data_IF_536436677523
#
_entry.id   IF_536436677523
#
_cell.length_a   1.000
_cell.length_b   1.000
_cell.length_c   1.000
_cell.angle_alpha   90.00
_cell.angle_beta   90.00
_cell.angle_gamma   90.00
#
_symmetry.space_group_name_H-M   'P 1'
#
loop_
_entity.id
_entity.type
_entity.pdbx_description
1 polymer ?
#
# COMPACT_ATOMS: atom_id res chain seq x y z
N UNK A 1 -2.57 10.94 -3.64
CA UNK A 1 -3.80 11.29 -3.74
C UNK A 1 -4.60 10.08 -3.10
N UNK A 2 -5.66 9.95 -2.57
CA UNK A 2 -6.23 8.40 -1.29
C UNK A 2 -7.29 7.92 -2.13
N UNK A 3 -6.93 6.80 -2.85
CA UNK A 3 -7.66 6.14 -3.69
C UNK A 3 -7.85 4.91 -2.39
N UNK A 4 -9.42 4.43 -2.13
CA UNK A 4 -9.62 3.21 -1.53
C UNK A 4 -10.09 2.02 -2.35
N UNK A 5 -9.77 2.31 -3.37
CA UNK A 5 -10.35 0.62 -4.38
C UNK A 5 -9.77 1.03 -5.25
N UNK A 6 -9.24 -0.46 -5.75
CA UNK A 6 -8.67 -0.87 -7.29
C UNK A 6 -9.67 -1.78 -7.88
N UNK A 7 -9.82 -1.49 -8.99
CA UNK A 7 -10.56 -2.18 -9.93
C UNK A 7 -9.97 -2.72 -10.91
N UNK A 8 -9.61 -3.62 -11.40
CA UNK A 8 -8.91 -4.63 -12.24
C UNK A 8 -9.46 -4.93 -13.74
N UNK A 9 -8.95 -4.62 -14.99
CA UNK A 9 -9.84 -4.15 -16.65
C UNK A 9 -9.71 -5.30 -17.11
N UNK A 10 -10.00 -5.47 -18.12
CA UNK A 10 -10.06 -6.78 -19.23
C UNK A 10 -8.43 -6.74 -19.94
N UNK A 11 -8.55 -4.82 -20.11
CA UNK A 11 -6.98 -4.86 -20.64
C UNK A 11 -6.05 -4.28 -19.75
N UNK A 12 -5.72 -5.67 -18.84
CA UNK A 12 -4.59 -5.39 -18.02
C UNK A 12 -4.25 -3.96 -17.17
N UNK A 13 -5.84 -3.14 -16.77
CA UNK A 13 -5.11 -2.11 -16.25
C UNK A 13 -5.93 -1.52 -14.61
N UNK A 14 -5.17 -1.31 -13.89
CA UNK A 14 -5.46 -0.89 -13.07
C UNK A 14 -6.16 0.69 -12.51
N UNK A 15 -7.50 0.53 -12.53
CA UNK A 15 -8.51 1.89 -12.16
C UNK A 15 -8.52 2.16 -10.76
N UNK A 16 -8.04 3.17 -10.35
CA UNK A 16 -8.00 3.61 -8.80
C UNK A 16 -9.05 4.18 -8.92
N UNK A 17 -9.69 4.41 -7.64
CA UNK A 17 -11.17 5.44 -7.41
C UNK A 17 -10.67 5.41 -6.03
N UNK A 18 -11.76 6.78 -5.61
CA UNK A 18 -12.52 6.47 -3.93
C UNK A 18 -13.93 6.46 -4.25
N UNK A 19 -14.37 6.08 -3.43
CA UNK A 19 -15.28 5.47 -2.54
C UNK A 19 -16.50 7.16 -2.48
N UNK A 20 -15.62 7.98 -2.00
CA UNK A 20 -16.10 9.41 -1.56
C UNK A 20 -16.72 10.39 -2.57
N UNK A 21 -15.88 10.21 -4.09
CA UNK A 21 -15.60 10.75 -5.20
C UNK A 21 -15.26 10.00 -6.58
N UNK A 22 -16.50 8.87 -6.91
CA UNK A 22 -16.29 7.86 -7.93
C UNK A 22 -16.01 8.41 -9.88
N UNK A 23 -15.96 10.10 -9.41
CA UNK A 23 -15.52 10.57 -11.14
C UNK A 23 -14.04 10.08 -10.88
N UNK A 24 -13.41 11.04 -9.54
CA UNK A 24 -12.22 10.81 -9.66
C UNK A 24 -11.43 9.46 -9.95
N UNK A 25 -10.76 9.40 -10.84
CA UNK A 25 -10.14 7.92 -11.32
C UNK A 25 -8.65 7.97 -11.68
N UNK A 26 -7.86 7.40 -11.44
CA UNK A 26 -6.60 6.93 -11.70
C UNK A 26 -6.52 5.40 -12.97
N UNK A 27 -6.45 5.72 -14.41
CA UNK A 27 -5.92 4.24 -14.80
C UNK A 27 -4.03 3.85 -14.85
N UNK A 28 -4.08 3.02 -14.41
CA UNK A 28 -2.56 2.29 -14.11
C UNK A 28 -2.55 0.91 -15.17
N UNK A 29 -1.63 1.28 -16.77
CA UNK A 29 -0.92 0.11 -17.25
C UNK A 29 -0.83 -0.75 -16.68
N UNK A 30 -0.75 -2.06 -16.49
CA UNK A 30 0.48 -3.42 -16.02
C UNK A 30 1.34 -3.81 -16.83
N UNK A 31 2.37 -3.48 -16.40
CA UNK A 31 3.27 -4.13 -17.21
C UNK A 31 4.50 -4.99 -16.50
N UNK A 32 5.29 -5.91 -17.33
CA UNK A 32 5.74 -7.10 -16.67
C UNK A 32 4.83 -8.60 -16.14
N UNK A 33 4.07 -8.39 -16.88
CA UNK A 33 2.83 -9.74 -16.91
C UNK A 33 2.80 -10.86 -18.38
N UNK A 34 2.77 -11.86 -18.21
CA UNK A 34 2.16 -12.65 -19.37
C UNK A 34 1.11 -12.98 -19.45
N UNK A 35 0.37 -13.03 -20.71
CA UNK A 35 -1.07 -12.89 -20.28
C UNK A 35 -1.75 -12.29 -19.95
N UNK A 36 -3.34 -12.45 -19.78
CA UNK A 36 -4.50 -11.81 -19.33
C UNK A 36 -4.00 -11.71 -17.65
N UNK A 37 -4.09 -10.68 -16.98
CA UNK A 37 -4.44 -10.81 -15.32
C UNK A 37 -6.31 -11.25 -15.20
N UNK A 38 -6.35 -12.32 -14.60
CA UNK A 38 -7.59 -12.75 -14.20
C UNK A 38 -8.29 -12.33 -12.75
N UNK A 39 -7.43 -11.96 -11.92
CA UNK A 39 -7.53 -11.18 -10.46
C UNK A 39 -6.93 -10.68 -9.68
N UNK A 40 -6.64 -9.72 -8.78
CA UNK A 40 -5.90 -9.36 -8.23
C UNK A 40 -6.62 -8.93 -6.50
N UNK A 41 -5.98 -8.99 -5.84
CA UNK A 41 -6.25 -8.90 -4.21
C UNK A 41 -4.68 -8.20 -3.67
N UNK A 42 -5.16 -7.48 -2.68
CA UNK A 42 -3.87 -7.01 -1.27
C UNK A 42 -3.99 -8.14 -0.37
N UNK A 43 -2.81 -8.87 -0.01
CA UNK A 43 -2.84 -10.26 1.07
C UNK A 43 -2.44 -9.40 1.99
N UNK A 44 -3.28 -8.96 2.89
CA UNK A 44 -3.24 -9.02 4.36
C UNK A 44 -1.83 -8.86 5.26
N UNK A 45 -1.05 -10.16 5.16
CA UNK A 45 0.13 -10.17 5.92
C UNK A 45 0.89 -9.41 5.53
N UNK A 46 1.48 -8.98 4.00
CA UNK A 46 2.31 -7.92 3.83
C UNK A 46 1.65 -6.69 2.67
N UNK A 47 0.63 -6.75 2.65
CA UNK A 47 0.28 -5.56 1.83
C UNK A 47 0.20 -5.57 0.71
N UNK A 48 1.46 -6.57 0.15
CA UNK A 48 1.42 -6.58 -1.51
C UNK A 48 0.15 -6.79 -2.53
N UNK A 49 0.00 -5.99 -3.69
CA UNK A 49 -1.52 -6.44 -4.39
C UNK A 49 -0.18 -8.11 -5.25
N UNK A 50 -1.06 -8.74 -4.97
CA UNK A 50 -1.25 -9.95 -5.81
C UNK A 50 -1.92 -10.13 -6.84
N UNK A 51 -2.10 -10.69 -8.42
CA UNK A 51 -2.45 -11.15 -9.16
C UNK A 51 -2.22 -12.33 -10.17
N UNK A 52 -2.99 -13.07 -10.54
CA UNK A 52 -2.69 -14.38 -11.35
C UNK A 52 -3.34 -14.10 -13.05
N UNK A 53 -2.36 -14.31 -13.57
CA UNK A 53 -3.08 -14.27 -15.12
C UNK A 53 -3.38 -16.05 -16.44
N UNK A 54 -3.43 -15.55 -16.96
CA UNK A 54 -4.15 -16.80 -17.79
C UNK A 54 -3.34 -17.71 -18.14
N UNK A 55 -1.96 -17.51 -17.77
CA UNK A 55 -0.53 -18.51 -18.14
C UNK A 55 -0.31 -19.18 -16.70
N UNK A 56 -1.45 -19.35 -15.78
CA UNK A 56 -1.09 -19.71 -14.49
C UNK A 56 0.08 -19.09 -13.40
N UNK A 57 0.05 -18.20 -13.79
CA UNK A 57 1.70 -17.14 -13.60
C UNK A 57 1.05 -16.40 -12.15
N UNK A 58 1.73 -16.35 -11.19
CA UNK A 58 1.41 -15.24 -9.75
C UNK A 58 2.49 -14.26 -9.82
N UNK A 59 1.96 -12.91 -9.89
CA UNK A 59 2.93 -11.54 -9.77
C UNK A 59 2.34 -10.96 -8.57
N UNK A 60 3.73 -10.30 -8.12
CA UNK A 60 3.10 -8.67 -7.18
C UNK A 60 2.84 -7.79 -8.10
N UNK A 61 2.33 -7.03 -8.16
CA UNK A 61 1.83 -6.16 -8.78
C UNK A 61 2.07 -4.50 -7.83
N UNK A 62 3.17 -3.58 -8.52
CA UNK A 62 3.92 -2.43 -7.64
C UNK A 62 2.88 -1.31 -8.42
N UNK A 63 2.37 -0.48 -7.48
CA UNK A 63 1.61 0.45 -8.21
C UNK A 63 2.65 1.91 -8.25
N UNK A 64 2.36 2.80 -9.77
CA UNK A 64 3.74 3.52 -9.58
C UNK A 64 2.04 5.25 -10.03
N UNK A 65 3.28 6.36 -10.24
CA UNK A 65 2.28 7.24 -10.48
C UNK A 65 2.53 7.19 -12.07
N UNK A 66 2.58 6.48 -12.99
CA UNK A 66 2.23 6.41 -14.45
C UNK A 66 1.97 5.38 -14.79
N UNK A 67 2.54 4.06 -14.15
CA UNK A 67 2.29 2.79 -14.75
C UNK A 67 2.51 2.02 -13.29
N UNK A 68 2.01 0.71 -13.59
CA UNK A 68 1.74 -0.24 -12.68
C UNK A 68 3.33 -1.25 -13.07
N UNK A 69 3.94 -1.78 -12.05
CA UNK A 69 4.73 -2.85 -12.73
C UNK A 69 4.54 -4.26 -12.09
N UNK A 70 4.79 -5.65 -12.67
CA UNK A 70 4.55 -6.91 -12.50
C UNK A 70 5.45 -7.52 -11.87
N UNK A 71 5.81 -8.48 -11.02
CA UNK A 71 7.10 -8.90 -10.73
C UNK A 71 6.72 -10.36 -10.53
N UNK A 72 7.26 -11.15 -11.14
CA UNK A 72 6.60 -13.04 -10.89
C UNK A 72 7.27 -13.86 -9.68
N UNK A 73 6.40 -14.17 -9.59
CA UNK A 73 6.60 -15.02 -7.25
C UNK A 73 6.41 -16.29 -8.02
N UNK A 74 5.53 -16.80 -8.89
CA UNK A 74 5.67 -18.04 -9.17
C UNK A 74 4.33 -18.87 -10.23
N UNK A 75 4.40 -20.07 -10.04
CA UNK A 75 2.97 -20.18 -11.07
C UNK A 75 2.32 -21.52 -10.35
N UNK A 76 1.10 -21.46 -10.84
CA UNK A 76 0.04 -22.80 -10.12
C UNK A 76 0.66 -24.11 -10.89
N UNK A 77 1.02 -24.92 -9.29
CA UNK A 77 1.03 -26.40 -9.68
C UNK A 77 0.27 -26.95 -10.46
N UNK A 78 -1.39 -26.36 -10.61
CA UNK A 78 -2.50 -26.50 -11.18
C UNK A 78 -3.08 -25.72 -12.11
N UNK A 79 -3.63 -25.96 -13.10
CA UNK A 79 -4.13 -24.71 -13.98
C UNK A 79 -5.35 -24.43 -13.27
N UNK A 80 -5.74 -23.47 -13.78
CA UNK A 80 -7.11 -22.51 -13.07
C UNK A 80 -7.66 -22.66 -14.52
N UNK A 81 -9.33 -23.66 -14.32
CA UNK A 81 -9.29 -23.96 -15.72
C UNK A 81 -11.02 -22.94 -15.31
N UNK A 82 -11.25 -22.30 -14.39
CA UNK A 82 -12.82 -21.78 -14.09
C UNK A 82 -13.13 -20.73 -14.84
N UNK A 83 -12.38 -19.83 -16.07
CA UNK A 83 -12.25 -19.04 -16.76
C UNK A 83 -11.63 -17.86 -16.46
N UNK A 84 -12.14 -16.91 -17.45
CA UNK A 84 -11.83 -14.88 -16.88
C UNK A 84 -12.33 -14.44 -15.96
N UNK A 85 -13.34 -14.95 -15.36
CA UNK A 85 -14.28 -14.81 -14.22
C UNK A 85 -13.95 -15.05 -12.74
N UNK A 86 -13.81 -14.76 -11.86
CA UNK A 86 -13.18 -15.72 -10.62
C UNK A 86 -13.43 -14.51 -9.49
N UNK A 87 -14.07 -15.27 -8.57
CA UNK A 87 -13.56 -14.98 -6.90
C UNK A 87 -11.89 -14.87 -6.82
N UNK A 88 -11.93 -13.71 -6.30
CA UNK A 88 -10.04 -13.73 -6.06
C UNK A 88 -9.82 -12.89 -4.45
N UNK A 89 -9.09 -13.60 -3.41
CA UNK A 89 -8.77 -13.13 -2.22
C UNK A 89 -8.44 -13.62 -1.52
N UNK A 90 -7.61 -13.10 -0.50
CA UNK A 90 -6.74 -13.79 0.55
C UNK A 90 -7.67 -13.82 1.79
N UNK A 91 -7.21 -14.84 2.08
CA UNK A 91 -7.88 -15.74 3.58
C UNK A 91 -6.75 -14.77 4.82
N UNK A 92 -7.18 -13.81 5.28
CA UNK A 92 -6.19 -13.24 6.04
C UNK A 92 -5.89 -14.14 7.24
N UNK A 93 -6.21 -15.03 7.95
CA UNK A 93 -6.02 -16.01 8.78
C UNK A 93 -5.49 -17.40 8.41
N UNK A 94 -5.75 -17.75 7.39
CA UNK A 94 -4.72 -19.09 6.79
C UNK A 94 -3.56 -18.54 6.02
N UNK A 95 -4.04 -17.48 5.26
CA UNK A 95 -2.50 -16.55 4.61
C UNK A 95 -2.61 -17.19 3.11
N UNK A 96 -3.73 -17.75 2.62
CA UNK A 96 -3.67 -18.82 1.35
C UNK A 96 -4.87 -17.27 0.63
N UNK A 97 -4.54 -17.79 -0.65
CA UNK A 97 -5.05 -17.21 -1.77
C UNK A 97 -6.58 -18.24 -2.15
N UNK A 98 -7.42 -17.36 -2.07
CA UNK A 98 -8.90 -18.37 -2.57
C UNK A 98 -9.38 -17.93 -4.14
N UNK A 99 -8.96 -18.88 -4.97
CA UNK A 99 -9.39 -18.69 -5.93
C UNK A 99 -10.87 -19.97 -6.76
N UNK A 100 -11.97 -19.17 -6.67
CA UNK A 100 -13.22 -19.95 -7.04
C UNK A 100 -13.06 -19.54 -8.91
N UNK A 101 -14.32 -20.73 -9.49
CA UNK A 101 -14.95 -19.58 -10.85
C UNK A 101 -16.12 -20.62 -11.23
N UNK A 102 -16.38 -19.66 -12.32
CA UNK A 102 -17.86 -20.59 -13.11
C UNK A 102 -17.97 -21.73 -13.28
N UNK A 103 -16.75 -22.65 -13.20
CA UNK A 103 -17.14 -23.78 -13.23
C UNK A 103 -17.07 -24.97 -11.73
N UNK A 104 -17.30 -24.26 -11.28
CA UNK A 104 -16.83 -24.87 -9.81
C UNK A 104 -16.10 -25.27 -8.72
N UNK A 105 -15.18 -24.91 -9.88
CA UNK A 105 -13.79 -25.16 -9.24
C UNK A 105 -13.38 -24.33 -7.75
N UNK A 106 -12.85 -24.90 -6.75
CA UNK A 106 -12.63 -23.60 -5.81
C UNK A 106 -11.08 -24.07 -4.61
N UNK A 107 -10.28 -23.35 -5.24
CA UNK A 107 -8.55 -23.69 -5.09
C UNK A 107 -8.31 -22.89 -3.40
N UNK A 108 -6.96 -22.97 -2.95
CA UNK A 108 -6.65 -22.56 -1.87
C UNK A 108 -5.20 -22.61 -2.44
N UNK A 109 -4.63 -21.41 -2.69
CA UNK A 109 -3.02 -21.24 -3.34
C UNK A 109 -1.98 -20.58 -2.07
N UNK A 110 -0.98 -21.33 -2.16
CA UNK A 110 0.26 -20.77 -1.14
C UNK A 110 0.85 -20.26 -2.43
N UNK A 111 0.98 -18.55 -2.70
CA UNK A 111 1.46 -17.59 -3.42
C UNK A 111 2.75 -17.87 -3.91
N UNK A 112 3.33 -17.75 -2.80
CA UNK A 112 4.95 -17.67 -2.53
C UNK A 112 5.46 -19.26 -3.30
N UNK A 113 4.68 -20.41 -3.44
CA UNK A 113 4.99 -21.21 -4.21
C UNK A 113 4.27 -21.73 -5.70
N UNK A 114 2.99 -21.42 -5.07
CA UNK A 114 2.14 -21.55 -6.47
C UNK A 114 1.21 -23.09 -6.23
N UNK A 115 1.73 -23.09 -5.15
CA UNK A 115 1.52 -24.74 -4.51
C UNK A 115 -0.31 -24.71 -4.36
N UNK A 116 -0.78 -25.51 -5.39
CA UNK A 116 -2.60 -25.50 -4.98
C UNK A 116 -3.44 -26.59 -4.55
N UNK A 117 -4.44 -26.56 -3.47
CA UNK A 117 -4.94 -27.12 -3.14
C UNK A 117 -5.98 -27.17 -3.67
N UNK A 118 -6.91 -28.18 -4.69
CA UNK A 118 -8.01 -27.94 -5.10
C UNK A 118 -9.15 -28.43 -3.81
N UNK A 119 -9.92 -27.70 -3.26
CA UNK A 119 -11.32 -27.63 -1.88
C UNK A 119 -12.31 -29.06 -3.03
N UNK A 120 -13.23 -28.88 -2.36
CA UNK A 120 -14.46 -29.93 -2.89
C UNK A 120 -15.35 -28.30 -3.56
N UNK A 121 -16.05 -28.76 -4.77
CA UNK A 121 -16.54 -28.35 -6.17
C UNK A 121 -17.61 -27.73 -5.15
N UNK A 122 -18.14 -26.39 -5.36
CA UNK A 122 -18.89 -25.20 -5.20
C UNK A 122 -20.02 -26.00 -5.60
N UNK A 123 -20.93 -25.60 -4.50
CA UNK A 123 -22.57 -26.02 -4.53
C UNK A 123 -23.11 -25.53 -3.00
N UNK A 124 -24.60 -25.36 -3.75
CA UNK A 124 -25.37 -25.07 -2.28
C UNK A 124 -25.59 -26.04 -1.48
N UNK A 125 -25.63 -26.46 -0.26
CA UNK A 125 -25.97 -26.63 0.41
C UNK A 125 -27.28 -27.80 0.68
N UNK A 126 -27.85 -29.23 0.85
CA UNK A 126 -29.12 -29.53 1.29
C UNK A 126 -30.48 -28.94 1.28
N UNK A 127 -29.88 -27.75 2.61
CA UNK A 127 -31.04 -27.40 2.94
C UNK A 127 -31.75 -25.90 2.59
N UNK A 128 -30.44 -25.74 1.44
CA UNK A 128 -30.28 -23.96 0.94
C UNK A 128 -31.95 -23.92 0.64
N UNK A 129 -31.95 -22.50 0.02
CA UNK A 129 -33.42 -22.57 -1.27
C UNK A 129 -32.65 -22.86 -2.30
N UNK A 130 -31.90 -22.54 -2.73
CA UNK A 130 -31.22 -22.52 -3.92
C UNK A 130 -30.93 -24.74 -4.30
N UNK A 131 -30.92 -25.17 -3.31
CA UNK A 131 -30.35 -26.77 -2.92
C UNK A 131 -30.57 -27.54 -4.88
N UNK A 132 -29.78 -28.03 -5.11
CA UNK A 132 -29.46 -28.61 -6.49
C UNK A 132 -29.25 -27.75 -7.77
N UNK A 133 -29.49 -26.56 -7.49
CA UNK A 133 -28.72 -25.81 -8.74
C UNK A 133 -27.06 -25.74 -9.51
N UNK A 134 -26.77 -25.53 -9.75
CA UNK A 134 -25.39 -25.71 -10.15
C UNK A 134 -25.39 -23.25 -9.65
N UNK A 135 -24.36 -23.31 -8.73
CA UNK A 135 -23.72 -22.08 -8.97
C UNK A 135 -23.20 -21.32 -10.14
N UNK A 136 -23.32 -20.15 -9.75
CA UNK A 136 -22.35 -19.62 -10.99
C UNK A 136 -21.52 -18.42 -10.25
N UNK A 137 -20.44 -18.74 -9.25
CA UNK A 137 -19.63 -18.02 -8.98
C UNK A 137 -18.82 -16.64 -9.53
N UNK A 138 -19.01 -15.42 -9.56
CA UNK A 138 -18.25 -14.63 -10.15
C UNK A 138 -17.27 -13.78 -9.39
N UNK A 139 -17.23 -13.78 -7.86
CA UNK A 139 -16.76 -12.59 -6.61
C UNK A 139 -16.86 -14.06 -5.93
N UNK A 140 -15.36 -13.34 -5.04
CA UNK A 140 -15.88 -13.96 -3.29
C UNK A 140 -14.63 -12.42 -2.45
N UNK A 141 -14.91 -12.92 -1.64
CA UNK A 141 -14.26 -11.69 -0.08
C UNK A 141 -14.02 -12.03 0.87
N UNK A 142 -13.22 -11.97 1.67
CA UNK A 142 -13.15 -12.74 3.07
C UNK A 142 -13.42 -11.70 4.33
N UNK A 143 -14.17 -11.61 4.74
CA UNK A 143 -14.49 -10.61 6.35
C UNK A 143 -13.18 -10.86 6.84
N UNK A 144 -12.80 -9.47 7.25
CA UNK A 144 -11.73 -9.17 8.78
C UNK A 144 -10.63 -8.94 7.94
N UNK A 145 -10.40 -8.91 6.55
CA UNK A 145 -9.18 -8.44 5.93
C UNK A 145 -7.80 -7.68 5.87
N UNK A 146 -7.47 -7.98 7.64
CA UNK A 146 -6.23 -7.28 7.88
C UNK A 146 -5.09 -7.89 8.65
N UNK A 147 -4.09 -8.12 9.03
CA UNK A 147 -2.84 -8.80 9.23
C UNK A 147 -3.42 -8.86 10.97
N UNK A 148 -3.27 -10.22 11.04
CA UNK A 148 -3.37 -10.69 12.79
C UNK A 148 -4.89 -11.18 13.28
N UNK A 149 -6.13 -10.60 12.22
CA UNK A 149 -7.39 -11.20 12.49
C UNK A 149 -6.78 -12.43 12.72
N UNK A 150 -8.49 -13.36 13.58
CA UNK A 150 -8.44 -14.75 14.40
C UNK A 150 -9.65 -15.39 13.49
N UNK A 151 -10.43 -15.00 13.01
CA UNK A 151 -11.42 -15.18 12.30
C UNK A 151 -11.57 -14.58 10.98
N UNK A 152 -12.28 -15.17 10.13
CA UNK A 152 -13.29 -14.59 8.87
C UNK A 152 -14.24 -15.30 8.28
N UNK A 153 -14.96 -15.02 7.47
CA UNK A 153 -16.19 -16.08 6.60
C UNK A 153 -15.56 -15.21 5.30
N UNK A 154 -16.11 -16.36 4.40
CA UNK A 154 -16.00 -15.99 2.98
C UNK A 154 -17.50 -15.78 2.88
N UNK A 155 -17.67 -14.60 1.92
CA UNK A 155 -18.94 -14.44 0.87
C UNK A 155 -18.65 -14.83 -0.88
N UNK A 156 -19.62 -14.72 -1.19
CA UNK A 156 -19.81 -15.34 -2.52
C UNK A 156 -20.62 -14.54 -3.23
N UNK A 157 -20.46 -14.08 -4.58
CA UNK A 157 -21.59 -13.42 -5.76
C UNK A 157 -22.02 -14.55 -6.47
N UNK A 158 -23.26 -14.83 -6.82
CA UNK A 158 -23.79 -15.33 -7.53
C UNK A 158 -24.20 -15.04 -8.92
N UNK A 159 -23.53 -14.56 -9.74
CA UNK A 159 -23.97 -14.02 -11.32
C UNK A 159 -25.26 -14.36 -11.56
N UNK A 160 -25.81 -15.60 -12.14
CA UNK A 160 -27.08 -16.68 -12.49
C UNK A 160 -28.43 -16.22 -11.78
N UNK A 161 -27.81 -16.34 -9.68
CA UNK A 161 -28.73 -16.03 -9.48
C UNK A 161 -28.92 -14.47 -8.76
N UNK A 162 -28.35 -13.69 -8.86
CA UNK A 162 -28.28 -12.39 -8.60
C UNK A 162 -28.00 -12.31 -6.58
N UNK A 163 -27.12 -12.89 -6.30
CA UNK A 163 -27.01 -13.47 -4.59
C UNK A 163 -26.17 -13.20 -4.11
N UNK A 164 -25.74 -12.71 -2.93
CA UNK A 164 -24.84 -12.88 -2.21
C UNK A 164 -24.81 -14.09 -1.29
N UNK A 165 -24.04 -14.99 -1.30
CA UNK A 165 -23.68 -16.38 -0.33
C UNK A 165 -22.64 -16.15 0.43
N UNK A 166 -23.01 -17.24 1.46
CA UNK A 166 -22.23 -17.59 2.28
C UNK A 166 -21.21 -19.03 1.90
N UNK A 167 -20.09 -19.00 1.52
CA UNK A 167 -19.15 -20.02 1.39
C UNK A 167 -18.70 -20.96 3.02
N UNK A 168 -19.69 -22.26 3.55
CA UNK A 168 -19.24 -22.22 4.99
C UNK A 168 -19.81 -23.54 4.86
N UNK A 169 -18.35 -24.95 5.76
CA UNK A 169 -17.14 -24.86 5.23
C UNK A 169 -16.69 -24.22 3.95
N UNK A 170 -15.73 -23.26 3.96
CA UNK A 170 -15.16 -22.74 2.79
C UNK A 170 -14.07 -24.23 2.12
N UNK A 171 -13.44 -24.51 2.96
CA UNK A 171 -12.95 -26.07 1.79
C UNK A 171 -13.95 -27.10 1.67
N UNK A 172 -14.82 -26.98 1.68
CA UNK A 172 -16.40 -28.18 1.80
C UNK A 172 -16.89 -27.45 0.18
N UNK A 173 -16.26 -26.33 -0.27
CA UNK A 173 -17.23 -25.68 -1.39
C UNK A 173 -18.64 -25.13 -1.25
N UNK A 174 -19.29 -25.26 -0.17
CA UNK A 174 -20.52 -25.87 0.48
C UNK A 174 -21.28 -24.55 0.52
N UNK A 175 -22.46 -23.63 -0.09
CA UNK A 175 -23.14 -22.09 -0.59
C UNK A 175 -24.42 -22.27 0.40
N UNK A 176 -24.19 -21.20 0.56
CA UNK A 176 -25.58 -20.89 1.78
C UNK A 176 -26.16 -19.53 1.07
N UNK A 177 -27.27 -19.61 0.69
CA UNK A 177 -27.99 -18.01 0.36
C UNK A 177 -28.64 -17.06 1.49
N UNK A 178 -27.53 -15.98 1.03
CA UNK A 178 -27.82 -14.76 2.56
C UNK A 178 -28.83 -14.25 2.38
N UNK A 179 -29.11 -14.13 0.77
CA UNK A 179 -29.86 -12.55 0.28
C UNK A 179 -29.85 -12.50 -0.95
N UNK A 180 -30.96 -11.68 -2.03
CA UNK A 180 -30.73 -11.50 -3.45
C UNK A 180 -30.43 -10.03 -3.20
N UNK A 181 -29.52 -9.67 -4.31
CA UNK A 181 -28.91 -8.33 -4.56
C UNK A 181 -29.94 -7.47 -4.62
N UNK A 182 -30.68 -7.64 -5.19
CA UNK A 182 -31.93 -6.89 -5.80
C UNK A 182 -31.68 -5.79 -7.25
N UNK A 183 -30.32 -6.39 -8.42
CA UNK A 183 -29.76 -5.73 -9.26
C UNK A 183 -29.67 -7.45 -10.28
N UNK A 184 -29.02 -6.64 -11.19
CA UNK A 184 -28.67 -7.66 -12.30
C UNK A 184 -27.12 -7.89 -12.38
N UNK A 185 -26.42 -8.96 -11.65
CA UNK A 185 -25.23 -8.82 -11.71
C UNK A 185 -24.72 -9.29 -12.65
N UNK A 186 -23.49 -8.92 -13.44
CA UNK A 186 -22.76 -9.08 -14.81
C UNK A 186 -22.23 -10.23 -14.47
N UNK A 187 -21.71 -10.99 -14.89
CA UNK A 187 -20.57 -11.87 -15.33
C UNK A 187 -19.13 -11.46 -14.90
N UNK A 188 -19.12 -10.22 -15.53
CA UNK A 188 -17.62 -9.25 -15.49
C UNK A 188 -18.26 -8.20 -14.49
N UNK A 189 -17.01 -8.55 -13.06
CA UNK A 189 -16.84 -7.67 -11.91
C UNK A 189 -16.06 -7.50 -11.61
N UNK A 190 -16.23 -7.38 -10.07
CA UNK A 190 -15.92 -7.42 -8.81
C UNK A 190 -15.86 -7.73 -7.38
N UNK A 191 -15.81 -8.23 -6.45
CA UNK A 191 -15.96 -8.22 -4.88
C UNK A 191 -15.11 -7.78 -4.02
N UNK A 192 -15.52 -7.14 -3.13
CA UNK A 192 -14.57 -6.61 -2.13
C UNK A 192 -14.94 -6.83 -0.67
N UNK A 193 -14.40 -6.92 0.88
CA UNK A 193 -14.58 -6.18 1.74
C UNK A 193 -13.41 -5.73 2.55
N UNK A 194 -14.15 -4.67 2.32
CA UNK A 194 -13.05 -3.72 3.15
C UNK A 194 -12.76 -3.58 4.44
N UNK A 195 -11.77 -3.82 5.55
CA UNK A 195 -12.16 -4.32 6.97
C UNK A 195 -11.35 -3.16 7.61
N UNK A 196 -11.73 -2.33 8.25
CA UNK A 196 -10.50 -1.22 9.40
C UNK A 196 -9.97 -2.17 10.62
N UNK A 197 -11.14 -2.97 11.19
CA UNK A 197 -10.56 -3.70 12.13
C UNK A 197 -11.65 -4.69 12.38
N UNK A 198 -11.73 -5.82 13.61
CA UNK A 198 -11.95 -6.88 13.85
C UNK A 198 -13.64 -6.35 14.12
N UNK A 199 -14.45 -6.77 13.07
CA UNK A 199 -15.81 -6.89 13.07
C UNK A 199 -16.71 -5.57 12.20
N UNK A 200 -15.82 -4.76 11.78
CA UNK A 200 -16.14 -3.69 11.05
C UNK A 200 -15.44 -3.79 9.50
N UNK A 201 -16.71 -4.29 8.85
CA UNK A 201 -16.74 -4.82 7.80
C UNK A 201 -17.44 -4.04 6.35
N UNK A 202 -17.01 -3.33 5.85
CA UNK A 202 -17.80 -2.77 4.14
C UNK A 202 -17.46 -3.90 3.32
N UNK A 203 -18.55 -3.85 2.49
CA UNK A 203 -18.92 -4.76 1.41
C UNK A 203 -18.82 -3.84 0.23
N UNK A 204 -18.26 -4.33 -1.09
CA UNK A 204 -18.44 -3.35 -2.49
C UNK A 204 -18.60 -4.56 -3.59
N UNK A 205 -19.18 -4.36 -4.75
CA UNK A 205 -19.36 -4.89 -5.81
C UNK A 205 -18.82 -3.63 -7.14
N UNK A 206 -18.46 -4.16 -7.86
CA UNK A 206 -18.69 -3.78 -9.74
C UNK A 206 -19.27 -4.44 -10.07
N UNK A 207 -19.86 -3.96 -10.98
CA UNK A 207 -20.44 -4.44 -11.83
C UNK A 207 -21.28 -3.18 -13.22
N UNK A 208 -20.97 -3.61 -14.40
CA UNK A 208 -21.04 -2.48 -15.39
C UNK A 208 -20.59 -0.99 -15.59
N UNK A 209 -19.35 -0.75 -14.47
CA UNK A 209 -18.84 0.69 -14.10
C UNK A 209 -19.44 1.07 -12.94
N UNK A 210 -20.77 0.24 -12.26
CA UNK A 210 -21.13 0.68 -11.39
C UNK A 210 -20.73 0.15 -10.13
N UNK A 211 -20.65 1.58 -9.16
CA UNK A 211 -20.27 0.43 -7.90
C UNK A 211 -21.53 0.51 -6.75
N UNK A 212 -21.35 -0.72 -6.06
CA UNK A 212 -22.47 -0.97 -5.01
C UNK A 212 -21.96 -1.14 -3.64
N UNK A 213 -22.43 -0.76 -2.16
CA UNK A 213 -22.03 -1.39 -1.38
C UNK A 213 -23.28 -2.37 -1.01
N UNK A 214 -22.95 -3.37 -0.18
CA UNK A 214 -23.82 -4.91 -0.13
C UNK A 214 -23.78 -4.73 1.75
N UNK A 215 -24.72 -5.39 1.62
CA UNK A 215 -25.90 -5.63 3.36
C UNK A 215 -25.48 -7.05 3.07
N UNK A 216 -24.36 -7.49 4.39
CA UNK A 216 -23.51 -9.06 4.45
C UNK A 216 -24.62 -9.52 5.45
N UNK A 217 -25.57 -9.37 5.94
CA UNK A 217 -26.65 -9.77 6.77
C UNK A 217 -27.78 -10.37 5.67
N UNK A 218 -28.36 -9.53 4.64
CA UNK A 218 -29.23 -9.51 3.83
C UNK A 218 -29.16 -9.74 2.44
N UNK A 219 -27.72 -9.34 2.03
CA UNK A 219 -27.59 -9.44 0.62
C UNK A 219 -27.67 -8.42 -0.13
N UNK A 220 -28.84 -7.81 0.48
CA UNK A 220 -29.56 -6.23 -0.81
C UNK A 220 -28.15 -5.19 -0.68
N UNK A 221 -27.50 -5.11 -2.01
CA UNK A 221 -27.26 -4.11 -2.47
C UNK A 221 -27.59 -2.53 -2.77
N UNK A 222 -26.96 -1.34 -2.92
CA UNK A 222 -27.25 -0.40 -2.80
C UNK A 222 -26.14 0.57 -4.07
N UNK A 223 -26.77 0.88 -4.65
CA UNK A 223 -26.08 1.47 -5.81
C UNK A 223 -25.48 3.04 -5.60
N UNK A 224 -24.05 3.16 -5.42
CA UNK A 224 -22.96 4.34 -5.15
C UNK A 224 -22.89 5.28 -6.38
N UNK A 225 -23.23 5.02 -7.68
CA UNK A 225 -22.80 5.62 -8.83
C UNK A 225 -22.25 4.69 -9.65
N UNK A 226 -21.63 5.80 -10.97
CA UNK A 226 -20.32 5.21 -11.76
C UNK A 226 -19.56 5.36 -11.76
N UNK A 227 -18.67 5.12 -11.97
CA UNK A 227 -16.73 4.86 -12.00
C UNK A 227 -16.82 5.62 -13.33
N UNK A 228 -15.35 6.84 -12.87
CA UNK A 228 -15.60 7.53 -13.99
C UNK A 228 -16.56 7.78 -14.85
N UNK A 229 -17.24 8.63 -14.33
CA UNK A 229 -18.14 9.34 -15.55
C UNK A 229 -19.14 8.22 -16.03
N UNK A 230 -18.69 6.82 -16.27
CA UNK A 230 -19.26 5.82 -17.15
C UNK A 230 -18.98 5.65 -18.25
N UNK A 231 -17.84 5.66 -18.46
CA UNK A 231 -16.80 5.56 -19.45
C UNK A 231 -16.93 3.73 -19.79
N UNK A 232 -17.23 3.13 -21.15
CA UNK A 232 -16.76 1.72 -20.90
C UNK A 232 -15.59 1.04 -20.43
N UNK A 233 -15.51 0.64 -19.20
CA UNK A 233 -14.56 0.32 -18.42
C UNK A 233 -15.00 -1.61 -18.40
N UNK A 234 -14.88 -1.99 -18.41
CA UNK A 234 -15.28 -3.52 -18.59
C UNK A 234 -13.97 -3.90 -17.38
N UNK A 235 -14.90 -4.06 -16.18
CA UNK A 235 -14.20 -4.88 -14.78
C UNK A 235 -14.29 -5.97 -14.63
N UNK A 236 -13.33 -6.79 -14.00
CA UNK A 236 -12.91 -8.03 -13.94
C UNK A 236 -12.02 -8.77 -12.49
N UNK A 237 -12.30 -7.68 -11.40
CA UNK A 237 -12.04 -7.49 -10.37
C UNK A 237 -11.55 -6.24 -9.36
N UNK A 238 -12.06 -6.25 -8.39
CA UNK A 238 -12.02 -5.34 -7.33
C UNK A 238 -10.93 -5.63 -5.96
N UNK A 239 -10.26 -5.12 -4.89
CA UNK A 239 -9.64 -5.31 -4.21
C UNK A 239 -9.43 -3.67 -3.74
N UNK A 240 -9.40 -3.90 -2.10
CA UNK A 240 -8.87 -2.55 -1.42
C UNK A 240 -8.03 -2.25 -2.15
N UNK A 241 -7.45 -0.63 -1.92
CA UNK A 241 -5.96 -0.33 -2.40
C UNK A 241 -5.33 -0.55 -0.96
N UNK A 242 -4.05 -1.35 -0.92
CA UNK A 242 -3.24 -1.43 -0.05
C UNK A 242 -3.30 0.26 0.93
N UNK A 243 -3.47 0.00 2.11
CA UNK A 243 -3.34 1.54 2.62
C UNK A 243 -2.15 1.58 2.39
N UNK A 244 -1.70 3.21 1.50
CA UNK A 244 -0.80 3.88 1.28
C UNK A 244 0.20 3.34 1.93
N UNK A 245 1.36 2.57 1.22
CA UNK A 245 2.71 2.05 2.25
C UNK A 245 2.91 3.39 3.10
N UNK A 246 2.15 3.94 4.16
CA UNK A 246 3.66 4.63 5.19
C UNK A 246 4.67 3.92 5.00
N UNK A 247 5.09 4.63 4.03
CA UNK A 247 6.71 4.27 3.71
C UNK A 247 7.26 5.35 4.87
N UNK A 248 7.83 4.27 6.14
CA UNK A 248 8.39 4.41 7.20
C UNK A 248 9.19 5.42 6.63
N UNK A 249 9.16 6.53 7.05
CA UNK A 249 9.71 7.55 6.55
C UNK A 249 11.41 7.65 7.64
N UNK A 250 12.38 7.64 6.47
CA UNK A 250 13.47 7.42 6.80
C UNK A 250 13.97 7.83 8.34
N UNK A 251 14.36 6.93 9.49
CA UNK A 251 14.48 7.54 10.60
C UNK A 251 15.05 9.27 10.94
N UNK A 252 16.07 9.61 9.96
CA UNK A 252 16.52 10.55 10.10
C UNK A 252 15.80 11.60 9.48
N UNK A 253 14.79 11.67 8.97
CA UNK A 253 14.10 12.70 8.18
C UNK A 253 13.41 13.84 9.19
N UNK A 254 13.44 14.94 9.45
CA UNK A 254 12.19 15.62 9.58
C UNK A 254 11.14 15.05 9.30
N UNK A 255 9.91 15.03 9.36
CA UNK A 255 8.59 15.08 9.13
C UNK A 255 7.77 16.13 9.46
N UNK A 256 7.39 17.40 8.56
CA UNK A 256 7.02 18.55 8.64
C UNK A 256 5.42 18.49 7.82
N UNK A 257 5.11 17.42 7.22
CA UNK A 257 3.69 17.33 5.77
C UNK A 257 2.82 17.94 6.55
N UNK A 258 2.40 17.59 7.77
CA UNK A 258 1.02 18.03 9.01
C UNK A 258 1.08 19.49 9.24
N UNK A 259 2.02 20.32 8.84
CA UNK A 259 2.07 21.88 8.89
C UNK A 259 1.65 22.59 7.37
N UNK A 260 0.87 23.72 8.00
CA UNK A 260 0.36 24.85 6.76
C UNK A 260 1.58 26.18 6.65
N UNK A 261 2.27 26.20 6.47
CA UNK A 261 3.24 27.28 5.98
C UNK A 261 4.63 26.97 7.16
N UNK A 262 5.34 28.41 6.74
CA UNK A 262 6.63 28.08 7.76
C UNK A 262 6.51 27.48 9.39
N UNK A 263 6.86 26.48 9.40
CA UNK A 263 7.11 25.89 10.77
C UNK A 263 8.38 26.42 11.52
N UNK A 264 8.39 26.96 12.43
CA UNK A 264 9.59 27.20 13.07
C UNK A 264 9.59 25.92 13.93
N UNK A 265 10.73 25.37 13.22
CA UNK A 265 11.61 24.38 14.05
C UNK A 265 12.19 24.98 15.54
N UNK A 266 11.12 24.92 16.83
CA UNK A 266 11.62 25.56 17.90
C UNK A 266 12.74 24.92 18.29
N UNK A 267 13.97 25.57 18.18
CA UNK A 267 14.55 24.93 19.63
C UNK A 267 15.53 23.58 19.05
N UNK A 268 16.89 23.52 18.02
CA UNK A 268 18.07 22.52 19.08
C UNK A 268 18.29 23.37 20.39
N UNK A 269 18.26 22.61 21.16
CA UNK A 269 18.22 22.83 22.88
C UNK A 269 20.23 22.62 22.74
N UNK A 270 20.72 22.25 22.12
CA UNK A 270 21.53 21.62 22.03
C UNK A 270 22.40 21.90 20.59
N UNK A 271 22.76 22.47 20.04
CA UNK A 271 23.97 22.49 18.82
C UNK A 271 25.17 22.35 19.93
N UNK A 272 25.88 20.96 19.57
CA UNK A 272 27.56 20.99 20.18
C UNK A 272 28.24 20.44 19.42
N UNK A 273 29.04 20.17 19.29
CA UNK A 273 30.18 19.56 18.76
C UNK A 273 31.93 19.25 19.49
N UNK A 274 31.99 18.17 19.08
CA UNK A 274 33.36 18.12 19.80
C UNK A 274 34.53 17.20 18.66
N UNK A 275 34.12 18.13 17.89
CA UNK A 275 34.84 18.02 16.23
C UNK A 275 36.88 19.00 15.75
N UNK A 276 37.46 17.90 15.18
CA UNK A 276 38.69 19.04 14.63
C UNK A 276 38.33 19.86 13.34
N UNK A 277 37.21 19.42 12.51
CA UNK A 277 36.23 20.35 12.10
C UNK A 277 35.26 21.23 12.00
N UNK A 278 35.87 22.48 11.24
CA UNK A 278 34.73 23.24 11.36
C UNK A 278 33.06 22.69 10.59
N UNK A 279 32.57 21.94 11.02
CA UNK A 279 31.34 21.13 10.66
C UNK A 279 29.83 21.94 10.06
N UNK A 280 29.24 22.68 9.61
CA UNK A 280 27.97 23.26 9.58
C UNK A 280 27.02 22.25 9.06
N UNK A 281 25.67 22.19 9.78
CA UNK A 281 24.36 21.64 9.48
C UNK A 281 23.45 22.21 8.84
N UNK A 282 23.44 21.91 7.26
CA UNK A 282 21.82 22.59 7.05
C UNK A 282 21.15 21.29 6.63
N UNK A 283 20.03 21.41 5.62
CA UNK A 283 19.04 21.23 4.92
C UNK A 283 18.75 20.65 3.61
N UNK A 284 18.11 20.02 3.30
CA UNK A 284 17.45 20.05 1.99
C UNK A 284 16.21 19.18 2.25
N UNK A 285 14.91 19.67 0.90
CA UNK A 285 14.01 19.35 0.93
C UNK A 285 13.67 18.01 0.09
N UNK A 286 12.66 16.45 0.46
CA UNK A 286 12.95 14.95 0.15
C UNK A 286 11.35 15.31 0.27
N UNK A 287 11.25 14.02 0.00
CA UNK A 287 10.11 12.96 0.23
C UNK A 287 10.31 12.06 1.36
N UNK A 288 9.63 11.10 1.60
CA UNK A 288 8.88 10.17 2.67
C UNK A 288 10.63 9.05 2.76
N UNK A 289 11.13 8.47 1.37
CA UNK A 289 12.15 7.69 0.72
C UNK A 289 13.20 8.37 1.25
N UNK A 290 13.25 10.17 1.14
CA UNK A 290 14.91 10.46 1.74
C UNK A 290 15.37 10.74 0.13
N UNK A 291 14.38 10.72 -0.75
CA UNK A 291 14.76 11.04 -2.44
C UNK A 291 14.86 12.88 -2.72
N UNK A 292 15.59 12.94 -3.06
CA UNK A 292 16.12 14.06 -4.00
C UNK A 292 16.34 13.89 -5.45
N UNK A 293 16.45 15.13 -6.34
CA UNK A 293 16.19 14.95 -7.56
C UNK A 293 15.87 13.85 -8.63
N UNK A 294 15.18 12.69 -7.79
CA UNK A 294 14.34 11.83 -8.40
C UNK A 294 15.81 10.56 -7.95
N UNK A 295 17.13 10.87 -7.58
CA UNK A 295 17.74 9.65 -6.48
C UNK A 295 17.25 8.94 -5.22
N UNK A 296 17.34 8.22 -4.50
CA UNK A 296 16.89 7.28 -3.49
C UNK A 296 18.42 7.39 -2.67
N UNK A 297 18.60 7.69 -1.56
CA UNK A 297 19.46 7.87 -0.68
C UNK A 297 20.24 6.11 -1.04
N UNK A 298 21.65 6.58 -1.20
CA UNK A 298 22.74 5.49 -1.51
C UNK A 298 22.64 5.37 -3.22
N UNK A 299 22.05 6.03 -3.98
CA UNK A 299 22.36 6.14 -5.41
C UNK A 299 23.73 6.75 -6.04
N UNK A 300 24.22 6.16 -7.24
CA UNK A 300 25.10 7.12 -7.45
C UNK A 300 24.80 9.05 -8.02
N UNK A 301 25.50 9.51 -7.17
CA UNK A 301 25.46 10.73 -7.29
C UNK A 301 24.58 11.51 -6.32
N UNK A 302 23.66 10.54 -5.31
CA UNK A 302 23.22 11.36 -4.22
C UNK A 302 23.44 12.45 -3.63
N UNK A 303 24.92 12.05 -3.51
CA UNK A 303 25.43 12.92 -2.50
C UNK A 303 25.32 15.00 -3.68
N UNK A 304 25.74 14.81 -4.60
CA UNK A 304 25.80 15.93 -5.59
C UNK A 304 24.42 16.08 -5.66
N UNK A 305 23.71 15.78 -5.66
CA UNK A 305 22.33 15.93 -5.48
C UNK A 305 22.02 16.56 -4.27
N UNK A 306 21.77 16.02 -3.46
CA UNK A 306 21.97 16.75 -1.88
C UNK A 306 22.48 18.06 -1.69
N UNK A 307 23.63 17.94 -1.96
CA UNK A 307 24.81 19.31 -2.60
C UNK A 307 23.94 20.73 -2.64
N UNK A 308 23.20 19.90 -4.24
CA UNK A 308 22.95 21.08 -5.09
C UNK A 308 21.54 22.12 -4.35
N UNK A 309 20.59 20.93 -3.62
CA UNK A 309 19.46 21.25 -2.95
C UNK A 309 19.31 21.37 -1.84
N UNK A 310 20.79 21.98 -1.30
CA UNK A 310 20.61 22.15 0.39
C UNK A 310 20.19 23.90 0.25
N UNK A 311 19.62 24.35 1.07
CA UNK A 311 18.78 25.54 1.45
C UNK A 311 20.40 26.66 1.98
N UNK A 312 20.29 27.39 1.26
CA UNK A 312 21.17 28.63 1.41
C UNK A 312 21.15 29.50 2.68
N UNK A 313 19.58 29.40 3.09
CA UNK A 313 19.37 30.43 3.71
C UNK A 313 19.44 29.61 5.87
N UNK A 314 20.14 28.78 5.45
CA UNK A 314 20.06 27.58 6.77
C UNK A 314 21.39 26.77 6.67
N UNK A 315 22.80 27.95 7.41
CA UNK A 315 23.75 27.37 7.88
C UNK A 315 23.58 27.25 9.07
N UNK A 316 23.90 26.04 10.31
CA UNK A 316 24.21 25.79 11.52
C UNK A 316 25.42 25.51 12.01
N UNK A 317 26.09 26.49 13.10
CA UNK A 317 27.09 26.26 13.03
C UNK A 317 27.59 26.46 14.97
N UNK A 318 28.91 25.87 15.46
CA UNK A 318 28.93 26.24 16.69
C UNK A 318 30.23 25.88 16.98
N UNK A 319 31.19 26.12 17.67
CA UNK A 319 32.60 26.74 17.97
C UNK A 319 32.74 24.91 18.80
N UNK A 320 34.26 24.80 18.45
CA UNK A 320 34.46 23.00 19.49
C UNK A 320 34.49 23.39 21.10
N UNK A 321 33.94 22.23 21.22
CA UNK A 321 33.49 21.87 22.54
C UNK A 321 32.49 23.32 23.46
N UNK A 322 31.49 23.83 22.32
CA UNK A 322 30.64 25.20 22.51
C UNK A 322 28.95 24.17 22.91
N UNK A 323 28.52 24.93 23.07
CA UNK A 323 26.81 24.55 23.17
C UNK A 323 25.82 25.57 23.24
N UNK A 324 24.97 26.27 21.58
CA UNK A 324 24.24 27.55 21.40
C UNK A 324 22.78 26.68 21.27
N UNK A 325 21.64 27.07 22.01
CA UNK A 325 20.60 27.03 21.21
C UNK A 325 20.12 27.81 20.00
N UNK A 326 19.86 27.40 18.93
CA UNK A 326 19.17 27.76 17.62
C UNK A 326 18.00 27.56 17.16
N UNK A 327 17.15 28.50 16.55
CA UNK A 327 15.79 28.04 15.95
C UNK A 327 16.12 28.28 14.13
N UNK A 328 15.60 27.51 13.97
CA UNK A 328 15.03 27.97 12.04
C UNK A 328 14.35 27.12 12.19
N UNK A 329 13.82 28.45 10.83
CA UNK A 329 12.74 28.29 10.35
C UNK A 329 12.41 27.20 9.06
N UNK A 330 11.47 26.34 9.15
CA UNK A 330 11.55 25.58 7.50
C UNK A 330 10.18 25.38 7.28
N UNK A 331 9.55 25.26 6.10
CA UNK A 331 8.24 25.42 5.39
C UNK A 331 7.72 23.69 5.73
N UNK A 332 6.19 24.28 6.09
CA UNK A 332 6.00 22.76 6.39
C UNK A 332 5.03 22.66 5.13
N UNK A 333 4.73 21.08 5.06
CA UNK A 333 4.19 20.30 4.04
C UNK A 333 5.09 19.74 3.47
N UNK A 334 6.36 19.04 3.72
CA UNK A 334 7.12 18.37 3.06
C UNK A 334 8.14 17.70 4.18
N UNK A 335 9.13 16.92 3.56
CA UNK A 335 10.38 16.32 4.60
C UNK A 335 11.48 17.04 4.33
N UNK A 336 11.75 17.05 5.43
CA UNK A 336 13.72 17.50 5.22
C UNK A 336 14.86 16.77 5.34
N UNK A 337 15.97 16.60 4.80
CA UNK A 337 17.15 15.94 5.26
C UNK A 337 18.16 16.62 5.75
N UNK A 338 18.91 16.25 7.14
CA UNK A 338 19.99 17.02 7.51
C UNK A 338 20.82 16.32 6.20
N UNK A 339 22.16 17.50 6.45
CA UNK A 339 22.98 17.59 5.52
C UNK A 339 24.50 18.15 6.80
N UNK A 340 25.43 17.06 7.05
CA UNK A 340 26.54 17.45 7.63
C UNK A 340 27.48 17.64 6.66
N UNK A 341 27.94 19.41 6.38
CA UNK A 341 29.06 20.08 5.38
C UNK A 341 30.40 19.76 6.70
N UNK A 342 31.25 18.56 6.52
CA UNK A 342 32.42 18.58 7.05
C UNK A 342 33.54 19.48 6.72
N UNK A 343 33.74 20.22 7.39
CA UNK A 343 35.08 21.48 7.36
C UNK A 343 34.23 22.68 6.65
N UNK A 344 33.31 22.41 6.42
CA UNK A 344 32.05 23.62 5.63
C UNK A 344 32.37 23.04 3.78
N UNK A 345 32.71 21.92 3.73
CA UNK A 345 32.90 21.74 2.51
C UNK A 345 31.58 20.79 1.63
N UNK A 346 31.19 21.70 0.48
CA UNK A 346 29.86 20.98 -0.38
C UNK A 346 30.11 19.48 -1.13
N UNK A 347 31.74 19.61 -0.96
CA UNK A 347 32.33 18.36 -1.63
C UNK A 347 32.60 17.22 -0.19
N UNK A 348 32.20 17.53 0.63
CA UNK A 348 32.77 16.41 2.27
C UNK A 348 31.09 16.61 2.70
N UNK A 349 29.86 15.74 2.37
CA UNK A 349 28.66 15.87 2.95
C UNK A 349 28.97 14.47 3.73
N UNK A 350 27.80 14.45 5.04
CA UNK A 350 27.12 12.93 5.60
C UNK A 350 25.70 13.25 5.47
N UNK A 351 25.34 12.38 4.80
CA UNK A 351 23.69 12.33 4.35
C UNK A 351 23.02 11.16 5.19
N UNK A 352 22.01 11.63 4.66
CA UNK A 352 21.09 10.19 4.90
C UNK A 352 21.48 9.09 3.86
N UNK A 353 22.04 9.39 2.90
CA UNK A 353 22.73 8.55 1.76
C UNK A 353 23.75 7.69 2.43
N UNK A 354 24.49 8.12 3.37
CA UNK A 354 25.57 7.59 3.70
C UNK A 354 24.66 6.40 5.17
N UNK A 355 23.36 6.56 5.82
CA UNK A 355 22.90 5.38 6.40
C UNK A 355 22.82 5.03 5.52
N UNK A 356 21.46 4.89 4.57
CA UNK A 356 21.61 4.17 3.32
C UNK A 356 22.41 3.06 2.73
N UNK A 357 23.95 3.56 2.55
CA UNK A 357 25.51 2.42 2.33
C UNK A 357 25.79 1.92 3.29
N UNK A 358 24.88 1.83 4.55
CA UNK A 358 25.87 1.23 6.09
C UNK A 358 26.37 1.74 6.76
N UNK A 359 26.83 3.10 6.50
CA UNK A 359 27.90 3.86 6.56
C UNK A 359 27.50 5.01 7.80
N UNK A 360 27.42 4.50 8.95
CA UNK A 360 26.68 5.79 10.01
C UNK A 360 27.25 6.61 9.78
N UNK A 361 27.03 7.81 9.85
CA UNK A 361 27.63 9.07 9.48
C UNK A 361 26.45 10.14 10.10
N UNK A 362 25.14 9.73 10.31
CA UNK A 362 24.08 10.02 11.19
C UNK A 362 23.11 9.18 11.69
N UNK A 363 22.70 9.20 12.43
CA UNK A 363 22.21 8.66 13.45
C UNK A 363 20.99 9.26 14.25
N UNK A 364 19.51 8.74 15.02
CA UNK A 364 18.92 9.23 15.57
C UNK A 364 18.26 8.54 16.55
N UNK A 365 18.49 9.49 17.80
CA UNK A 365 18.11 8.48 18.98
C UNK A 365 17.22 9.96 19.67
N UNK A 366 15.76 9.13 19.35
CA UNK A 366 14.84 10.00 19.90
C UNK A 366 14.64 11.15 19.22
N UNK A 367 14.96 12.44 20.10
CA UNK A 367 14.41 13.56 19.48
C UNK A 367 16.27 14.37 19.23
N UNK A 368 16.91 13.18 18.99
CA UNK A 368 18.78 13.63 19.28
C UNK A 368 18.57 13.37 17.50
N UNK A 369 19.46 14.38 16.81
CA UNK A 369 20.15 13.68 15.74
C UNK A 369 21.98 13.93 16.43
N UNK A 370 22.66 12.88 16.01
CA UNK A 370 24.27 12.67 16.32
C UNK A 370 25.11 12.28 14.85
N UNK A 371 25.60 13.36 14.58
CA UNK A 371 26.21 13.45 13.42
C UNK A 371 27.83 13.05 12.89
N UNK A 372 28.53 12.15 12.39
CA UNK A 372 30.18 11.97 12.66
C UNK A 372 30.80 12.62 11.64
N UNK A 373 31.93 13.21 11.77
CA UNK A 373 32.46 13.56 10.85
C UNK A 373 34.11 12.56 9.85
N UNK A 374 34.08 11.51 10.78
CA UNK A 374 34.57 10.44 10.48
C UNK A 374 35.80 10.46 10.82
N UNK A 375 36.23 10.84 12.27
CA UNK A 375 37.29 11.08 13.14
C UNK A 375 37.53 9.53 13.95
N UNK A 376 36.69 10.01 14.80
CA UNK A 376 36.92 8.76 16.24
C UNK A 376 35.61 8.26 16.35
N UNK A 377 34.46 8.67 15.40
CA UNK A 377 33.41 7.60 15.46
C UNK A 377 32.72 7.54 16.45
N UNK A 378 32.85 8.77 17.44
CA UNK A 378 31.87 8.62 18.91
C UNK A 378 30.34 9.39 18.50
N UNK A 379 30.33 10.24 17.48
CA UNK A 379 28.73 10.99 17.17
C UNK A 379 28.48 12.21 17.79
N UNK A 380 29.32 12.69 18.51
CA UNK A 380 29.40 13.93 19.25
C UNK A 380 30.09 15.24 18.38
N UNK A 381 30.26 14.83 17.07
CA UNK A 381 31.42 16.00 16.01
C UNK A 381 30.05 16.89 15.79
N UNK A 382 28.75 16.84 15.68
CA UNK A 382 27.75 17.73 15.63
C UNK A 382 26.41 16.94 16.53
N UNK A 383 26.12 17.85 17.28
CA UNK A 383 24.69 17.12 18.14
C UNK A 383 23.70 18.04 17.94
N UNK A 384 22.31 17.30 17.60
CA UNK A 384 20.75 18.54 17.53
C UNK A 384 20.02 17.74 17.95
N UNK A 385 19.34 18.15 19.25
CA UNK A 385 18.34 17.89 20.08
C UNK A 385 17.45 18.74 19.82
N UNK A 386 16.11 18.11 19.49
CA UNK A 386 14.82 18.95 19.13
C UNK A 386 14.19 18.97 20.39
N UNK A 387 13.66 20.24 21.17
CA UNK A 387 12.55 19.85 21.94
C UNK A 387 11.34 19.16 21.95
N UNK A 388 10.93 18.14 22.76
CA UNK A 388 9.82 17.82 22.64
C UNK A 388 8.54 18.77 22.91
N UNK A 389 7.54 18.76 22.11
CA UNK A 389 6.63 19.70 22.08
C UNK A 389 6.89 21.00 20.77
N UNK A 390 6.39 20.62 19.95
CA UNK A 390 6.16 21.88 18.68
C UNK A 390 5.07 22.87 19.61
N UNK A 391 5.34 23.68 19.99
CA UNK A 391 4.47 24.81 20.90
C UNK A 391 3.96 25.59 20.24
N UNK A 392 3.06 25.20 19.72
CA UNK A 392 2.42 25.93 18.26
C UNK A 392 0.82 25.83 18.60
N UNK A 393 -0.22 25.86 19.67
CA UNK A 393 -1.39 25.67 19.92
C UNK A 393 -1.27 27.21 19.70
N UNK A 394 -1.79 28.33 18.57
CA UNK A 394 -3.00 29.31 18.64
C UNK A 394 -3.77 29.03 17.33
#
# INVERSE_FOLDING_TARGET
MDFDLLGLTDANQIVAFSTSNLAQTKTLSVSGVEGTLLGIDVRPANGLIYGLTTTNQIYTIALGEESAEATLVSTLSQPFEGGAVSGFDFNPVADRLRLVGENDQDFRINVDTGAVIVDGDLAFSGDDVNAGVNPSVTGAAYTNSFAGTTSTQLYDLDSALDSLLLQSPPNDGTLQTVGMLGFDLDTLGGFEIVSTSAGDNTAFAVSNAMLYSLNLESGVATSLGAIADGSEIVFQGLTAAPPMAEVDPLPELFDLTGFDGNVAVNVIRRLSREAVFDNVLSFYETDALGQVDGLLPGDSGYEAAAAANLIDDITLMVGNNQSIDVTVSLLGGTYYAPALLIDGSLQNLATVGDAALGQTRIKREGNTWLFEDAGDFDFNDLVVTLTPEIAGIT
#
